data_IF_089985631192
#
_entry.id   IF_089985631192
#
_cell.length_a   1.000
_cell.length_b   1.000
_cell.length_c   1.000
_cell.angle_alpha   90.00
_cell.angle_beta   90.00
_cell.angle_gamma   90.00
#
_symmetry.space_group_name_H-M   'P 1'
#
loop_
_entity.id
_entity.type
_entity.pdbx_description
1 polymer ?
#
# COMPACT_ATOMS: atom_id res chain seq x y z
N UNK A 1 4.36 -2.82 -0.11
CA UNK A 1 3.02 -1.27 0.03
C UNK A 1 3.29 -0.70 -1.34
N UNK A 2 1.73 -0.21 -1.71
CA UNK A 2 1.64 0.22 -2.91
C UNK A 2 1.17 1.47 -3.68
N UNK A 3 1.63 2.14 -4.45
CA UNK A 3 1.19 3.35 -4.67
C UNK A 3 0.20 3.75 -6.00
N UNK A 4 -1.44 4.17 -5.57
CA UNK A 4 -2.34 4.80 -6.29
C UNK A 4 -1.89 6.07 -6.85
N UNK A 5 -1.78 6.33 -8.08
CA UNK A 5 -1.27 7.94 -8.82
C UNK A 5 -3.04 8.19 -9.40
N UNK A 6 -3.27 9.29 -8.70
CA UNK A 6 -4.17 9.68 -9.86
C UNK A 6 -4.06 11.09 -10.67
N UNK A 7 -4.03 11.29 -11.08
CA UNK A 7 -3.77 12.40 -12.41
C UNK A 7 -4.69 12.28 -13.03
N UNK A 8 -5.50 13.70 -12.94
CA UNK A 8 -6.20 14.37 -13.42
C UNK A 8 -5.82 14.92 -14.66
N UNK A 9 -6.16 15.10 -15.63
CA UNK A 9 -6.39 15.91 -17.13
C UNK A 9 -7.57 16.50 -17.50
N UNK A 10 -7.56 17.27 -18.54
CA UNK A 10 -6.16 18.31 -19.42
C UNK A 10 -6.62 19.20 -19.15
N UNK A 11 -4.58 20.12 -18.72
CA UNK A 11 -4.74 21.68 -18.76
C UNK A 11 -3.16 22.36 -18.49
N UNK A 12 -3.26 23.02 -19.93
CA UNK A 12 -2.27 24.18 -20.48
C UNK A 12 -1.77 25.04 -19.38
N UNK A 13 -0.46 25.22 -19.75
CA UNK A 13 0.57 25.82 -19.26
C UNK A 13 0.20 27.17 -19.22
N UNK A 14 -0.18 27.83 -18.37
CA UNK A 14 0.43 28.78 -17.22
C UNK A 14 0.07 28.94 -15.59
N UNK A 15 1.45 29.50 -15.27
CA UNK A 15 1.37 30.15 -13.80
C UNK A 15 0.61 29.79 -12.75
N UNK A 16 1.50 29.86 -11.51
CA UNK A 16 1.66 29.64 -10.04
C UNK A 16 2.09 28.86 -8.93
N UNK A 17 3.30 29.23 -7.99
CA UNK A 17 3.59 28.48 -7.48
C UNK A 17 2.93 28.27 -5.88
N UNK A 18 2.58 28.00 -5.01
CA UNK A 18 2.49 27.23 -3.60
C UNK A 18 2.73 26.37 -2.91
N UNK A 19 3.40 25.71 -2.64
CA UNK A 19 3.39 24.65 -0.94
C UNK A 19 2.65 23.46 -1.60
N UNK A 20 3.79 22.59 -1.88
CA UNK A 20 3.60 21.28 -1.41
C UNK A 20 3.89 21.09 -0.11
N UNK A 21 2.60 20.67 1.01
CA UNK A 21 2.48 20.69 2.59
C UNK A 21 2.16 18.94 2.61
N UNK A 22 3.29 18.33 2.50
CA UNK A 22 3.45 16.94 3.24
C UNK A 22 3.19 16.97 4.54
N UNK A 23 1.88 16.39 4.72
CA UNK A 23 1.42 16.17 6.30
C UNK A 23 2.65 15.38 6.37
N UNK A 24 3.24 15.40 7.53
CA UNK A 24 4.20 14.63 8.18
C UNK A 24 3.37 13.24 8.66
N UNK A 25 4.05 12.17 8.46
CA UNK A 25 4.11 10.99 9.02
C UNK A 25 4.38 11.43 10.26
N UNK A 26 2.98 11.74 11.23
CA UNK A 26 3.12 11.33 12.82
C UNK A 26 4.03 10.11 13.18
N UNK A 27 5.03 10.47 13.31
CA UNK A 27 5.57 9.13 14.19
C UNK A 27 5.25 8.50 15.59
N UNK A 28 4.29 9.19 15.64
CA UNK A 28 3.40 8.83 17.34
C UNK A 28 2.52 7.75 16.82
N UNK A 29 2.25 7.54 15.69
CA UNK A 29 1.19 6.17 14.80
C UNK A 29 1.88 5.37 14.74
N UNK A 30 3.60 5.42 14.78
CA UNK A 30 4.21 3.95 14.41
C UNK A 30 4.82 3.20 16.01
N UNK A 31 4.51 3.98 17.11
CA UNK A 31 5.12 3.54 18.08
C UNK A 31 3.55 2.43 18.98
N UNK A 32 2.46 3.18 18.37
CA UNK A 32 1.49 2.27 18.88
C UNK A 32 1.14 0.81 18.10
N UNK A 33 2.23 0.61 16.80
CA UNK A 33 1.88 -0.91 16.51
C UNK A 33 2.55 -1.66 17.32
N UNK A 34 3.41 -1.45 18.04
CA UNK A 34 4.01 -2.66 18.78
C UNK A 34 5.39 -3.01 17.89
N UNK A 35 5.73 -2.65 16.62
CA UNK A 35 6.66 -2.36 15.83
C UNK A 35 8.42 -2.32 16.63
N UNK A 36 8.02 -1.62 17.81
CA UNK A 36 9.19 -1.43 18.48
C UNK A 36 10.25 -2.79 18.98
N UNK A 37 9.95 -4.02 18.81
CA UNK A 37 10.49 -5.00 19.55
C UNK A 37 10.64 -5.80 17.94
N UNK A 38 11.59 -6.45 18.56
CA UNK A 38 12.61 -7.39 17.40
C UNK A 38 12.72 -7.26 15.76
N UNK A 39 13.21 -6.64 15.05
CA UNK A 39 13.52 -7.05 13.89
C UNK A 39 14.49 -5.83 13.46
N UNK A 40 15.13 -4.58 13.59
CA UNK A 40 16.38 -3.93 13.31
C UNK A 40 17.51 -4.20 14.31
N UNK A 41 17.50 -5.29 14.88
CA UNK A 41 19.17 -5.52 15.87
C UNK A 41 20.29 -6.36 15.16
N UNK A 42 19.70 -7.34 13.70
CA UNK A 42 20.64 -8.35 13.09
C UNK A 42 21.11 -7.85 11.43
N UNK A 43 21.19 -6.55 11.21
CA UNK A 43 22.17 -6.24 10.46
C UNK A 43 23.57 -5.93 10.88
N UNK A 44 24.69 -6.89 10.95
CA UNK A 44 25.33 -6.45 11.29
C UNK A 44 25.85 -5.07 10.30
N UNK A 45 25.96 -4.23 10.96
CA UNK A 45 27.13 -3.23 10.59
C UNK A 45 28.44 -3.47 9.51
N UNK A 46 27.82 -3.82 8.36
CA UNK A 46 29.11 -3.46 7.77
C UNK A 46 28.77 -2.26 6.67
N UNK A 47 30.68 -2.01 7.00
CA UNK A 47 30.72 -0.92 6.62
C UNK A 47 30.57 -0.63 5.27
N UNK A 48 29.68 -0.57 4.59
CA UNK A 48 29.41 -0.60 2.91
C UNK A 48 28.84 0.48 2.84
N UNK A 49 29.30 1.11 1.33
CA UNK A 49 28.73 2.80 0.75
C UNK A 49 26.75 2.91 1.13
N UNK A 50 26.61 1.99 0.97
CA UNK A 50 24.99 2.38 1.32
C UNK A 50 23.94 3.60 1.84
N UNK A 51 24.42 4.16 2.43
CA UNK A 51 24.33 5.06 3.36
C UNK A 51 24.34 6.65 2.33
N UNK A 52 25.35 6.78 1.58
CA UNK A 52 25.63 7.45 0.72
C UNK A 52 24.52 7.79 -0.41
N UNK A 53 23.63 7.00 -1.15
CA UNK A 53 23.12 6.73 -1.83
C UNK A 53 21.27 7.56 -1.65
N UNK A 54 21.21 7.24 -0.23
CA UNK A 54 20.32 8.14 0.47
C UNK A 54 19.96 9.56 0.46
N UNK A 55 21.27 10.38 0.47
CA UNK A 55 22.01 11.54 0.18
C UNK A 55 21.88 11.94 -0.93
N UNK A 56 21.29 11.11 -2.09
CA UNK A 56 21.27 12.02 -3.46
C UNK A 56 20.14 13.19 -3.32
N UNK A 57 20.46 14.36 -3.61
CA UNK A 57 19.51 14.87 -3.41
C UNK A 57 18.21 15.04 -5.07
N UNK A 58 17.16 14.89 -4.44
CA UNK A 58 16.01 14.40 -6.04
C UNK A 58 16.13 15.56 -6.59
N UNK A 59 16.87 15.74 -7.64
CA UNK A 59 16.40 16.80 -8.60
C UNK A 59 14.86 17.34 -8.65
N UNK A 60 15.21 18.95 -8.11
CA UNK A 60 13.40 19.67 -8.11
C UNK A 60 13.03 19.51 -9.35
N UNK A 61 11.55 18.91 -9.21
CA UNK A 61 10.60 18.22 -10.04
C UNK A 61 10.86 19.53 -11.08
N UNK A 62 10.48 18.85 -12.52
CA UNK A 62 10.20 19.78 -13.67
C UNK A 62 9.16 21.27 -13.08
N UNK A 63 9.78 21.88 -13.74
CA UNK A 63 8.93 23.56 -12.94
C UNK A 63 7.39 23.47 -13.82
N UNK A 64 6.88 22.93 -14.46
CA UNK A 64 5.85 22.67 -15.27
C UNK A 64 4.82 21.60 -14.30
N UNK A 65 5.30 20.98 -13.11
CA UNK A 65 4.30 20.27 -12.91
C UNK A 65 3.93 20.49 -11.48
N UNK A 66 2.37 20.11 -12.10
CA UNK A 66 1.66 20.24 -10.61
C UNK A 66 1.86 20.09 -9.20
N UNK A 67 1.70 20.54 -8.50
CA UNK A 67 1.65 19.95 -7.36
C UNK A 67 1.15 18.55 -6.52
N UNK A 68 1.49 17.99 -5.85
CA UNK A 68 1.20 16.28 -5.42
C UNK A 68 0.59 16.31 -3.73
N UNK A 69 -0.75 16.49 -3.92
CA UNK A 69 -1.43 15.82 -3.16
C UNK A 69 -1.48 14.72 -2.56
N UNK A 70 -0.37 14.13 -1.13
CA UNK A 70 -0.54 12.91 -1.23
C UNK A 70 -1.45 12.74 0.51
N UNK A 71 -2.01 11.36 0.39
CA UNK A 71 -2.64 10.78 1.29
C UNK A 71 -2.37 9.48 1.23
N UNK A 72 -2.31 8.94 2.95
CA UNK A 72 -2.28 7.81 3.35
C UNK A 72 -3.12 6.93 3.35
N UNK A 73 -3.67 5.78 3.04
CA UNK A 73 -4.50 4.45 3.11
C UNK A 73 -4.31 3.53 3.85
N UNK A 74 -4.65 3.03 5.02
CA UNK A 74 -3.99 2.19 5.80
C UNK A 74 -5.25 1.58 6.64
N UNK A 75 -5.39 0.16 7.44
CA UNK A 75 -6.63 -0.10 8.33
C UNK A 75 -6.75 0.50 9.50
N UNK A 76 -5.73 1.44 9.79
CA UNK A 76 -5.29 1.67 11.36
C UNK A 76 -5.46 3.14 11.36
N UNK A 77 -5.74 3.67 10.46
CA UNK A 77 -6.48 5.22 10.11
C UNK A 77 -7.54 4.99 10.76
N UNK A 78 -7.67 6.63 11.31
CA UNK A 78 -9.19 7.07 11.49
C UNK A 78 -10.20 7.20 10.60
N UNK A 79 -11.51 6.97 10.53
CA UNK A 79 -12.80 7.16 10.02
C UNK A 79 -12.42 8.81 8.82
N UNK A 80 -12.37 9.67 9.92
CA UNK A 80 -12.08 10.35 9.03
C UNK A 80 -11.13 10.89 8.13
N UNK A 81 -9.92 10.30 8.84
CA UNK A 81 -8.55 9.96 7.65
C UNK A 81 -8.77 9.63 6.89
N UNK A 82 -9.44 8.49 6.83
CA UNK A 82 -9.83 7.61 5.20
C UNK A 82 -10.88 8.18 4.91
N UNK A 83 -11.93 9.20 5.33
CA UNK A 83 -12.57 9.90 4.37
C UNK A 83 -11.51 10.80 3.44
N UNK A 84 -10.91 11.37 3.70
CA UNK A 84 -10.01 12.52 2.60
C UNK A 84 -9.61 11.96 1.07
N UNK A 85 -9.43 10.65 1.23
CA UNK A 85 -8.95 9.52 -0.18
C UNK A 85 -10.29 9.96 -0.94
N UNK A 86 -11.51 10.39 -0.74
CA UNK A 86 -12.60 10.54 -1.75
C UNK A 86 -13.04 11.95 -1.54
N UNK A 87 -12.03 13.01 -0.83
CA UNK A 87 -12.58 14.14 -1.12
C UNK A 87 -11.66 14.50 -2.48
N UNK A 88 -12.20 15.60 -3.33
CA UNK A 88 -12.05 16.39 -4.52
C UNK A 88 -10.47 16.94 -3.96
N UNK A 89 -9.09 16.91 -4.56
CA UNK A 89 -8.08 17.30 -4.40
C UNK A 89 -8.29 19.11 -4.19
N UNK A 90 -7.47 19.39 -3.67
CA UNK A 90 -7.17 21.04 -3.61
C UNK A 90 -7.16 21.32 -5.23
N UNK A 91 -7.52 22.72 -5.45
CA UNK A 91 -7.88 22.84 -6.98
C UNK A 91 -6.12 23.45 -7.50
N UNK A 92 -5.92 22.56 -8.48
CA UNK A 92 -4.62 22.44 -9.36
C UNK A 92 -3.73 21.52 -8.84
N UNK A 93 -3.86 20.92 -7.94
CA UNK A 93 -3.20 19.45 -7.13
C UNK A 93 -3.57 18.32 -7.88
N UNK A 94 -2.71 17.40 -7.92
CA UNK A 94 -2.75 15.62 -8.54
C UNK A 94 -3.59 15.34 -7.13
N UNK A 95 -3.92 13.89 -7.08
CA UNK A 95 -3.67 13.35 -5.86
C UNK A 95 -2.86 12.21 -6.23
N UNK A 96 -2.38 11.45 -4.82
CA UNK A 96 -1.52 10.69 -4.75
C UNK A 96 -1.63 9.98 -3.66
N UNK A 97 -2.56 8.46 -3.46
CA UNK A 97 -2.79 7.90 -2.58
C UNK A 97 -2.28 6.47 -2.63
N UNK A 98 -0.94 6.65 -1.07
CA UNK A 98 -0.20 5.65 -0.40
C UNK A 98 -0.96 4.86 -0.16
N UNK A 99 -1.07 3.66 -0.11
CA UNK A 99 -1.99 2.60 0.45
C UNK A 99 -1.27 1.24 0.38
N UNK A 100 -2.02 0.58 1.75
CA UNK A 100 -1.75 -1.40 1.53
C UNK A 100 -3.18 -1.92 0.56
N UNK A 101 -2.61 -3.30 1.33
CA UNK A 101 -4.22 -4.00 0.46
C UNK A 101 -5.48 -3.84 0.93
N UNK A 102 -5.70 -2.87 2.08
CA UNK A 102 -6.63 -1.98 1.64
C UNK A 102 -7.60 -1.39 0.88
N UNK A 103 -6.72 -1.06 -0.24
CA UNK A 103 -7.09 -0.22 -1.71
C UNK A 103 -7.62 -1.72 -3.18
N UNK A 104 -6.73 -2.33 -2.24
CA UNK A 104 -7.02 -4.09 -3.32
C UNK A 104 -8.31 -4.70 -3.10
N UNK A 105 -9.40 -4.33 -2.02
CA UNK A 105 -10.37 -4.83 -2.18
C UNK A 105 -11.31 -3.52 -2.02
N UNK A 106 -13.07 -3.52 -2.34
CA UNK A 106 -13.93 -2.93 -2.85
C UNK A 106 -14.12 -1.61 -2.41
N UNK A 107 -13.03 -0.65 -2.60
CA UNK A 107 -13.19 0.77 -2.54
C UNK A 107 -12.79 1.39 -3.71
N UNK A 108 -13.43 1.98 -3.95
CA UNK A 108 -13.45 2.85 -5.50
C UNK A 108 -13.12 4.67 -5.00
N UNK A 109 -11.76 5.24 -5.28
CA UNK A 109 -11.57 6.09 -5.21
C UNK A 109 -11.31 6.69 -6.56
N UNK A 110 -12.50 7.92 -6.69
CA UNK A 110 -12.51 8.63 -8.08
C UNK A 110 -11.30 10.01 -8.90
N UNK A 111 -11.02 9.51 -9.98
CA UNK A 111 -10.12 10.14 -10.11
C UNK A 111 -8.73 8.76 -10.55
N UNK A 112 -8.59 7.78 -10.16
CA UNK A 112 -7.42 6.91 -9.98
C UNK A 112 -7.37 6.69 -11.33
N UNK A 113 -6.18 7.14 -12.06
CA UNK A 113 -5.84 6.27 -13.56
C UNK A 113 -4.61 5.74 -13.33
N UNK A 114 -3.89 5.93 -12.54
CA UNK A 114 -2.41 5.23 -12.51
C UNK A 114 -2.67 4.31 -11.12
N UNK A 115 -1.55 3.16 -10.82
CA UNK A 115 -1.38 2.30 -10.80
C UNK A 115 -0.03 2.00 -10.35
N UNK A 116 1.35 2.17 -9.32
CA UNK A 116 2.38 1.56 -9.10
C UNK A 116 2.31 0.71 -7.85
N UNK A 117 2.83 -0.59 -8.95
CA UNK A 117 2.57 -1.82 -8.17
C UNK A 117 4.10 -2.27 -7.84
N UNK A 118 4.24 -2.40 -6.17
CA UNK A 118 5.69 -2.85 -6.08
C UNK A 118 5.86 -4.78 -5.81
N UNK A 119 5.34 -5.47 -6.20
CA UNK A 119 4.66 -6.42 -6.17
C UNK A 119 4.82 -7.24 -4.78
N UNK A 120 4.84 -6.50 -3.60
CA UNK A 120 5.09 -7.06 -1.84
C UNK A 120 3.47 -6.52 -1.11
N UNK A 121 3.25 -7.31 0.27
CA UNK A 121 2.31 -6.95 0.61
C UNK A 121 2.79 -7.76 2.30
N UNK A 122 2.54 -7.24 2.92
CA UNK A 122 2.70 -7.73 4.64
C UNK A 122 1.08 -8.05 5.06
N UNK A 123 1.62 -9.89 5.17
CA UNK A 123 0.87 -10.33 5.11
C UNK A 123 0.85 -11.52 6.61
N UNK A 124 0.02 -12.02 7.57
CA UNK A 124 0.26 -12.73 8.74
C UNK A 124 0.19 -13.86 8.53
N UNK A 125 1.49 -15.50 8.69
CA UNK A 125 1.62 -16.22 8.67
C UNK A 125 1.41 -17.38 9.63
N UNK A 126 0.86 -18.29 9.85
CA UNK A 126 0.42 -19.06 10.72
C UNK A 126 0.71 -20.46 10.53
N UNK A 127 1.82 -20.74 11.72
CA UNK A 127 2.60 -21.72 11.64
C UNK A 127 1.92 -22.71 12.59
N UNK A 128 1.23 -23.76 11.68
CA UNK A 128 0.04 -24.87 12.94
C UNK A 128 0.98 -25.69 13.70
N UNK A 129 2.33 -26.08 13.55
CA UNK A 129 3.13 -26.63 14.23
C UNK A 129 3.40 -25.88 15.80
N UNK A 130 3.86 -24.92 15.65
CA UNK A 130 4.36 -23.65 16.74
C UNK A 130 3.12 -23.99 17.16
N UNK A 131 2.19 -23.19 16.55
CA UNK A 131 1.19 -22.44 17.41
C UNK A 131 1.29 -20.84 16.86
N UNK A 132 2.24 -20.38 16.37
CA UNK A 132 3.14 -18.59 16.26
C UNK A 132 2.68 -18.50 14.65
N UNK A 133 1.57 -17.01 14.91
CA UNK A 133 1.50 -15.66 14.04
C UNK A 133 2.79 -14.96 13.88
N UNK A 134 2.83 -14.63 12.70
CA UNK A 134 4.23 -13.45 12.53
C UNK A 134 3.58 -12.88 11.22
N UNK A 135 3.96 -11.40 11.21
CA UNK A 135 3.93 -10.71 9.90
C UNK A 135 5.05 -11.16 8.88
N UNK A 136 4.80 -11.18 7.53
CA UNK A 136 6.44 -11.25 6.99
C UNK A 136 5.66 -10.00 5.75
N UNK A 137 6.60 -9.36 5.27
CA UNK A 137 6.17 -9.08 3.64
C UNK A 137 6.49 -10.27 2.73
N UNK A 138 5.88 -10.43 1.95
CA UNK A 138 5.45 -11.47 0.96
C UNK A 138 5.40 -10.71 -0.32
N UNK A 139 5.61 -11.74 -1.92
CA UNK A 139 5.27 -11.25 -2.85
C UNK A 139 3.59 -11.54 -3.15
N UNK A 140 3.16 -10.94 -3.50
CA UNK A 140 1.73 -11.00 -4.03
C UNK A 140 1.45 -12.11 -4.97
N UNK A 141 0.23 -12.64 -4.75
CA UNK A 141 -0.03 -13.39 -6.52
C UNK A 141 -0.57 -13.10 -7.40
N UNK A 142 -0.52 -13.37 -8.51
CA UNK A 142 -0.83 -12.89 -10.02
C UNK A 142 -2.13 -12.13 -10.16
N UNK A 143 -3.19 -12.88 -9.40
CA UNK A 143 -4.44 -12.60 -8.80
C UNK A 143 -4.63 -11.05 -7.88
N UNK A 144 -4.02 -11.27 -6.96
CA UNK A 144 -3.70 -9.71 -6.33
C UNK A 144 -3.31 -8.51 -6.97
N UNK A 145 -1.84 -8.99 -7.85
CA UNK A 145 -1.68 -7.87 -9.06
C UNK A 145 -2.44 -7.46 -10.01
N UNK A 146 -3.15 -8.57 -10.71
CA UNK A 146 -4.35 -8.03 -11.76
C UNK A 146 -5.34 -7.26 -10.72
N UNK A 147 -5.84 -7.78 -9.52
CA UNK A 147 -6.81 -6.78 -8.86
C UNK A 147 -6.23 -5.00 -8.56
N UNK A 148 -5.11 -5.50 -8.40
CA UNK A 148 -4.62 -3.92 -8.03
C UNK A 148 -4.15 -3.39 -9.25
N UNK A 149 -3.71 -3.80 -10.39
CA UNK A 149 -4.00 -3.18 -11.61
C UNK A 149 -5.40 -2.45 -12.64
N UNK A 150 -6.20 -3.75 -11.81
CA UNK A 150 -7.81 -3.17 -12.13
C UNK A 150 -8.45 -2.15 -11.81
N UNK A 151 -7.63 -1.22 -10.10
CA UNK A 151 -8.23 0.13 -10.32
C UNK A 151 -7.59 1.06 -11.32
N UNK A 152 -6.58 1.21 -11.50
CA UNK A 152 -7.05 2.22 -12.89
C UNK A 152 -7.83 2.46 -14.01
N UNK A 153 -8.26 1.32 -14.00
CA UNK A 153 -9.73 1.05 -15.00
C UNK A 153 -10.69 1.25 -14.62
N UNK A 154 -11.28 1.72 -13.43
CA UNK A 154 -12.68 1.42 -12.92
C UNK A 154 -13.25 2.64 -13.69
N UNK A 155 -12.61 3.70 -14.02
CA UNK A 155 -13.75 5.12 -14.06
C UNK A 155 -13.19 5.50 -15.37
N UNK A 156 -12.06 5.35 -16.00
CA UNK A 156 -11.38 5.70 -17.07
C UNK A 156 -10.24 4.55 -17.41
N UNK A 157 -9.91 4.73 -19.11
CA UNK A 157 -8.44 4.00 -19.13
C UNK A 157 -7.61 4.50 -18.02
N UNK A 158 -6.41 3.50 -17.92
CA UNK A 158 -5.43 3.77 -17.06
C UNK A 158 -4.54 2.94 -17.15
N UNK A 159 -3.61 3.59 -16.41
CA UNK A 159 -1.95 2.65 -16.62
C UNK A 159 -1.52 1.70 -15.60
N UNK A 160 -1.52 0.84 -15.18
CA UNK A 160 -0.42 -0.03 -13.86
C UNK A 160 1.09 0.00 -14.02
N UNK A 161 1.70 0.35 -13.66
CA UNK A 161 3.42 0.34 -13.49
C UNK A 161 3.66 -0.98 -12.67
N UNK A 162 4.15 -1.74 -12.61
CA UNK A 162 4.73 -3.25 -11.96
C UNK A 162 6.12 -2.62 -11.51
N UNK A 163 6.82 -2.64 -10.71
CA UNK A 163 8.18 -2.18 -10.26
C UNK A 163 8.83 -3.47 -10.32
N UNK A 164 8.63 -4.69 -11.13
CA UNK A 164 9.19 -6.12 -11.31
C UNK A 164 8.54 -6.21 -12.68
N UNK A 165 9.78 -7.17 -12.84
CA UNK A 165 10.00 -7.55 -14.23
C UNK A 165 8.49 -9.07 -15.11
N UNK A 166 8.78 -8.75 -15.92
CA UNK A 166 7.64 -9.93 -16.04
C UNK A 166 8.21 -11.23 -15.78
N UNK A 167 9.67 -11.56 -16.52
CA UNK A 167 10.11 -12.56 -15.22
C UNK A 167 9.90 -12.53 -13.82
N UNK A 168 10.26 -12.09 -13.73
CA UNK A 168 9.74 -11.85 -11.76
C UNK A 168 7.97 -12.58 -11.67
N UNK A 169 7.29 -11.96 -12.22
CA UNK A 169 5.69 -12.37 -12.59
C UNK A 169 5.28 -13.21 -12.50
N UNK A 170 5.63 -14.00 -13.49
CA UNK A 170 5.64 -15.22 -13.83
C UNK A 170 5.85 -16.13 -13.07
N UNK A 171 6.69 -15.92 -12.07
CA UNK A 171 7.56 -16.90 -10.76
C UNK A 171 6.14 -16.41 -9.91
N UNK A 172 5.19 -15.66 -9.43
CA UNK A 172 4.61 -15.14 -8.33
C UNK A 172 3.62 -16.21 -8.50
N UNK A 173 2.42 -16.69 -6.88
CA UNK A 173 1.37 -17.78 -7.07
C UNK A 173 0.34 -17.15 -7.76
N UNK A 174 0.04 -18.34 -8.39
CA UNK A 174 -1.37 -17.81 -9.09
C UNK A 174 -2.50 -16.84 -8.25
N UNK A 175 -2.67 -17.41 -7.27
CA UNK A 175 -3.65 -17.35 -6.21
C UNK A 175 -2.90 -17.11 -4.85
N UNK A 176 -3.50 -16.02 -3.93
CA UNK A 176 -3.46 -16.05 -2.53
C UNK A 176 -3.63 -17.16 -1.95
N UNK A 177 -3.17 -17.59 -1.08
CA UNK A 177 -3.50 -18.81 0.32
C UNK A 177 -4.85 -18.34 0.46
N UNK A 178 -6.07 -19.65 0.85
CA UNK A 178 -7.25 -18.80 1.66
C UNK A 178 -6.55 -18.41 2.80
N UNK A 179 -7.11 -17.73 3.22
CA UNK A 179 -6.98 -17.14 4.54
C UNK A 179 -7.37 -17.93 5.91
N UNK A 180 -8.09 -19.00 5.58
CA UNK A 180 -8.46 -19.52 6.70
C UNK A 180 -7.40 -20.99 7.26
N UNK A 181 -6.66 -20.58 6.01
CA UNK A 181 -4.73 -21.69 6.43
C UNK A 181 -3.54 -20.88 7.31
N UNK A 182 -4.46 -19.79 6.96
CA UNK A 182 -3.53 -18.47 7.42
C UNK A 182 -3.62 -17.75 9.50
N UNK A 183 -4.88 -18.75 9.70
CA UNK A 183 -5.29 -17.66 11.26
C UNK A 183 -5.41 -19.46 12.24
N UNK A 184 -5.66 -19.08 13.33
CA UNK A 184 -6.13 -20.37 14.19
C UNK A 184 -7.05 -20.17 14.09
N UNK A 185 -7.93 -21.58 14.38
CA UNK A 185 -9.43 -22.46 14.02
C UNK A 185 -9.97 -22.37 15.20
N UNK A 186 -9.39 -21.60 16.35
CA UNK A 186 -9.91 -21.82 17.75
C UNK A 186 -10.62 -20.72 17.65
N UNK A 187 -10.60 -19.44 17.28
CA UNK A 187 -11.86 -18.76 17.29
C UNK A 187 -13.11 -19.11 16.50
N UNK A 188 -12.57 -19.18 15.15
CA UNK A 188 -13.87 -19.69 14.21
C UNK A 188 -14.56 -21.09 15.05
N UNK A 189 -14.11 -21.92 15.22
CA UNK A 189 -14.72 -22.74 16.44
C UNK A 189 -14.98 -23.10 17.55
N UNK A 190 -15.07 -22.10 18.22
CA UNK A 190 -15.77 -21.29 19.33
C UNK A 190 -16.98 -20.76 19.02
N UNK A 191 -17.24 -20.02 17.77
CA UNK A 191 -17.80 -18.90 17.47
C UNK A 191 -19.25 -19.86 16.72
N UNK A 192 -18.37 -20.85 15.94
CA UNK A 192 -19.71 -22.03 15.76
C UNK A 192 -20.78 -22.55 16.53
N UNK A 193 -19.38 -23.34 17.76
CA UNK A 193 -19.98 -23.99 18.82
C UNK A 193 -21.38 -23.03 19.36
N UNK A 194 -20.80 -21.43 19.80
CA UNK A 194 -22.00 -20.86 20.25
C UNK A 194 -23.15 -20.44 19.05
N UNK A 195 -23.26 -20.30 17.75
CA UNK A 195 -24.24 -20.81 16.74
C UNK A 195 -25.01 -22.06 16.90
N UNK A 196 -24.51 -23.05 17.73
CA UNK A 196 -25.27 -24.42 17.95
C UNK A 196 -25.05 -25.09 16.92
N UNK A 197 -23.68 -24.96 15.63
CA UNK A 197 -23.39 -25.66 14.62
C UNK A 197 -22.47 -26.89 15.43
N UNK A 198 -22.86 -27.93 15.45
CA UNK A 198 -21.74 -28.90 16.68
C UNK A 198 -22.56 -30.20 15.19
N UNK A 199 -21.55 -30.43 14.85
CA UNK A 199 -20.45 -32.13 14.90
C UNK A 199 -20.26 -32.43 15.76
#
# INVERSE_FOLDING_TARGET
MYVFVSINPPFKVADYFLMARVEKFDGEDLLETGVGDTMWDNYEEGEDDEDARLNTPMSAPPKDCAPLYCLPLYSLLSSEKQRRVFEPPPEGARMCVIATNVAETSLTIPGVKYVVDTGYEKRRLYDPITGVSQFVVAHVSQASADQRAGRAGRIAPGHAYRLYSSAVFEDFEKFSRPEILDKPADQLVLHLKSMNIVK
#
